data_IF_144437664048
#
_entry.id   IF_144437664048
#
_cell.length_a   1.000
_cell.length_b   1.000
_cell.length_c   1.000
_cell.angle_alpha   90.00
_cell.angle_beta   90.00
_cell.angle_gamma   90.00
#
_symmetry.space_group_name_H-M   'P 1'
#
loop_
_entity.id
_entity.type
_entity.pdbx_description
1 polymer ?
#
# COMPACT_ATOMS: atom_id res chain seq x y z
N UNK A 1 10.40 46.68 0.76
CA UNK A 1 9.52 45.70 1.96
C UNK A 1 8.43 45.14 0.60
N UNK A 2 8.34 44.25 0.70
CA UNK A 2 7.13 43.61 0.00
C UNK A 2 6.01 43.86 0.83
N UNK A 3 4.96 44.97 0.00
CA UNK A 3 3.86 45.53 0.37
C UNK A 3 2.88 44.90 1.11
N UNK A 4 3.03 44.71 2.65
CA UNK A 4 2.80 44.16 3.42
C UNK A 4 1.87 42.60 3.53
N UNK A 5 1.91 42.25 2.65
CA UNK A 5 1.00 40.83 2.27
C UNK A 5 2.09 39.81 2.99
N UNK A 6 2.79 40.21 3.31
CA UNK A 6 3.67 39.24 3.76
C UNK A 6 3.40 38.53 5.29
N UNK A 7 3.12 39.83 5.94
CA UNK A 7 2.91 39.86 7.68
C UNK A 7 1.30 39.01 7.62
N UNK A 8 0.10 39.50 6.69
CA UNK A 8 -1.50 38.61 6.50
C UNK A 8 -1.10 36.93 6.02
N UNK A 9 -0.29 36.93 5.19
CA UNK A 9 0.32 35.75 4.53
C UNK A 9 0.82 35.22 6.29
N UNK A 10 1.35 35.76 6.76
CA UNK A 10 2.72 35.08 8.03
C UNK A 10 1.43 34.21 8.70
N UNK A 11 0.17 34.48 9.26
CA UNK A 11 -0.55 33.40 9.75
C UNK A 11 -0.86 32.26 8.78
N UNK A 12 -1.32 32.55 8.07
CA UNK A 12 -1.68 31.35 6.80
C UNK A 12 -0.44 30.17 6.46
N UNK A 13 0.75 30.94 6.78
CA UNK A 13 1.85 30.14 6.65
C UNK A 13 1.88 29.05 8.22
N UNK A 14 1.97 30.12 8.71
CA UNK A 14 2.28 29.83 10.45
C UNK A 14 1.39 28.13 10.70
N UNK A 15 -0.22 28.61 10.43
CA UNK A 15 -1.20 27.15 9.98
C UNK A 15 -0.73 26.44 9.51
N UNK A 16 -0.13 26.92 7.97
CA UNK A 16 0.54 25.21 7.09
C UNK A 16 1.36 24.80 7.42
N UNK A 17 2.37 25.65 8.37
CA UNK A 17 3.28 25.26 8.95
C UNK A 17 3.64 23.85 10.20
N UNK A 18 2.50 24.21 11.10
CA UNK A 18 2.02 23.52 11.98
C UNK A 18 0.80 21.97 11.54
N UNK A 19 0.03 22.18 9.95
CA UNK A 19 -0.23 20.93 9.69
C UNK A 19 0.64 20.48 8.75
N UNK A 20 1.96 20.98 8.42
CA UNK A 20 2.85 20.34 7.72
C UNK A 20 3.71 19.37 9.22
N UNK A 21 3.70 19.80 10.55
CA UNK A 21 4.19 18.86 11.66
C UNK A 21 4.29 17.55 11.51
N UNK A 22 5.44 17.15 11.66
CA UNK A 22 4.96 15.43 11.71
C UNK A 22 4.31 14.79 13.00
N UNK A 23 3.02 14.02 12.23
CA UNK A 23 2.06 13.84 13.66
C UNK A 23 2.52 12.08 13.53
N UNK A 24 3.33 12.10 14.60
CA UNK A 24 3.95 10.10 14.75
C UNK A 24 2.40 9.29 14.91
N UNK A 25 1.51 9.93 15.54
CA UNK A 25 0.09 9.07 16.25
C UNK A 25 -0.39 8.98 14.57
N UNK A 26 -0.64 9.93 14.05
CA UNK A 26 -1.14 10.05 12.54
C UNK A 26 -0.57 8.75 11.72
N UNK A 27 0.94 9.10 11.52
CA UNK A 27 1.51 8.55 10.57
C UNK A 27 1.46 6.94 11.14
N UNK A 28 1.28 6.60 12.75
CA UNK A 28 1.33 4.76 13.23
C UNK A 28 0.12 4.38 12.94
N UNK A 29 -0.85 5.27 12.64
CA UNK A 29 -1.94 4.75 12.40
C UNK A 29 -2.35 4.58 10.67
N UNK A 30 -1.87 5.24 10.09
CA UNK A 30 -1.75 5.09 8.40
C UNK A 30 -1.07 4.55 7.82
N UNK A 31 0.33 4.19 8.37
CA UNK A 31 0.92 2.70 7.71
C UNK A 31 0.81 1.62 8.94
N UNK A 32 -0.31 1.89 9.76
CA UNK A 32 -0.46 0.36 10.56
C UNK A 32 -0.35 -1.08 10.20
N UNK A 33 -1.30 -1.21 8.94
CA UNK A 33 -1.39 -2.03 7.82
C UNK A 33 0.09 -2.52 7.82
N UNK A 34 1.19 -1.90 6.85
CA UNK A 34 2.18 -2.14 6.36
C UNK A 34 3.21 -2.50 7.59
N UNK A 35 3.19 -1.71 8.77
CA UNK A 35 3.82 -2.03 10.32
C UNK A 35 3.53 -3.46 10.71
N UNK A 36 2.52 -4.03 10.63
CA UNK A 36 2.13 -4.75 11.45
C UNK A 36 2.31 -5.96 10.10
N UNK A 37 2.18 -5.75 9.20
CA UNK A 37 2.64 -6.50 7.83
C UNK A 37 3.90 -7.21 7.83
N UNK A 38 4.66 -6.20 7.89
CA UNK A 38 6.14 -6.29 8.43
C UNK A 38 6.71 -7.21 9.74
N UNK A 39 5.79 -6.91 10.72
CA UNK A 39 5.87 -7.63 12.36
C UNK A 39 6.12 -8.57 12.24
N UNK A 40 4.51 -8.95 11.55
CA UNK A 40 3.93 -10.71 11.22
C UNK A 40 4.60 -11.78 10.15
N UNK A 41 5.21 -10.77 9.34
CA UNK A 41 6.39 -11.46 8.60
C UNK A 41 7.61 -11.99 9.20
N UNK A 42 8.29 -11.09 10.24
CA UNK A 42 9.22 -11.48 11.16
C UNK A 42 9.31 -12.90 11.91
N UNK A 43 8.04 -12.17 12.89
CA UNK A 43 7.74 -13.16 13.97
C UNK A 43 7.41 -14.80 13.10
N UNK A 44 6.52 -14.87 11.83
CA UNK A 44 6.66 -15.85 11.31
C UNK A 44 7.58 -16.64 11.02
N UNK A 45 8.31 -15.53 10.26
CA UNK A 45 10.41 -16.09 9.94
C UNK A 45 10.85 -16.59 10.81
N UNK A 46 10.86 -16.43 12.47
CA UNK A 46 11.32 -17.00 13.94
C UNK A 46 10.42 -18.19 14.07
N UNK A 47 9.69 -18.70 13.86
CA UNK A 47 8.99 -20.07 14.30
C UNK A 47 8.50 -21.32 13.33
N UNK A 48 8.59 -20.99 12.09
CA UNK A 48 8.14 -21.31 11.05
C UNK A 48 9.06 -21.24 9.84
N UNK A 49 10.18 -20.60 9.85
CA UNK A 49 11.08 -20.67 8.91
C UNK A 49 10.67 -19.72 7.90
N UNK A 50 11.84 -19.64 6.59
CA UNK A 50 11.13 -19.18 5.40
C UNK A 50 10.14 -19.97 4.80
N UNK A 51 9.68 -21.06 4.89
CA UNK A 51 7.96 -21.80 4.60
C UNK A 51 7.16 -20.88 5.08
N UNK A 52 6.87 -20.51 6.33
CA UNK A 52 5.94 -19.96 7.05
C UNK A 52 6.35 -18.56 6.18
N UNK A 53 7.28 -17.59 6.10
CA UNK A 53 7.35 -16.20 5.61
C UNK A 53 6.68 -16.48 4.46
N UNK A 54 7.34 -17.08 3.13
CA UNK A 54 6.12 -16.96 2.37
C UNK A 54 4.79 -17.14 1.97
N UNK A 55 3.95 -18.57 2.76
CA UNK A 55 3.09 -18.52 3.32
C UNK A 55 2.32 -16.89 3.68
N UNK A 56 2.97 -16.41 4.54
CA UNK A 56 2.63 -15.21 5.45
C UNK A 56 2.48 -14.09 4.28
N UNK A 57 3.17 -13.94 3.34
CA UNK A 57 3.39 -13.48 2.20
C UNK A 57 2.61 -13.19 1.05
N UNK A 58 1.77 -14.06 0.96
CA UNK A 58 0.79 -15.14 -0.20
C UNK A 58 -0.39 -14.89 0.26
N UNK A 59 -1.18 -14.48 1.63
CA UNK A 59 -2.29 -14.31 2.52
C UNK A 59 -3.30 -13.30 1.67
N UNK A 60 -2.28 -12.21 1.54
CA UNK A 60 -3.10 -10.59 0.90
C UNK A 60 -2.39 -10.40 -0.48
N UNK A 61 -1.47 -11.34 -1.17
CA UNK A 61 -1.78 -11.06 -2.67
C UNK A 61 -2.57 -11.08 -3.83
N UNK A 62 -3.06 -9.40 -3.63
CA UNK A 62 -4.13 -9.54 -5.28
C UNK A 62 -3.67 -9.95 -6.28
N UNK A 63 -2.46 -10.48 -7.15
CA UNK A 63 -1.95 -10.88 -8.36
C UNK A 63 -2.26 -12.22 -7.88
N UNK A 64 -1.58 -13.19 -7.03
CA UNK A 64 -1.91 -14.16 -7.16
C UNK A 64 -3.57 -15.26 -6.98
N UNK A 65 -4.25 -14.24 -5.93
CA UNK A 65 -5.73 -14.32 -5.55
C UNK A 65 -6.19 -14.26 -6.98
N UNK A 66 -6.09 -13.30 -8.34
CA UNK A 66 -6.41 -12.93 -9.50
C UNK A 66 -6.17 -14.25 -10.09
N UNK A 67 -4.96 -14.27 -10.10
CA UNK A 67 -4.18 -15.50 -11.06
C UNK A 67 -4.92 -16.68 -10.61
N UNK A 68 -5.46 -16.89 -9.53
CA UNK A 68 -5.93 -18.03 -9.03
C UNK A 68 -7.44 -18.00 -9.76
N UNK A 69 -8.12 -16.99 -9.30
CA UNK A 69 -9.49 -16.69 -10.12
C UNK A 69 -9.56 -16.85 -11.25
N UNK A 70 -8.22 -16.74 -12.75
CA UNK A 70 -8.78 -16.75 -13.71
C UNK A 70 -8.15 -18.08 -13.96
N UNK A 71 -7.55 -18.69 -13.51
CA UNK A 71 -7.04 -20.22 -13.91
C UNK A 71 -8.13 -21.22 -13.63
N UNK A 72 -8.86 -20.65 -12.73
CA UNK A 72 -10.18 -21.78 -12.25
C UNK A 72 -10.98 -21.48 -13.08
N UNK A 73 -11.24 -20.17 -13.90
CA UNK A 73 -12.32 -19.86 -15.06
C UNK A 73 -11.89 -20.26 -16.65
N UNK A 74 -12.62 -21.58 -17.01
CA UNK A 74 -12.05 -21.78 -17.76
C UNK A 74 -12.30 -20.87 -19.39
N UNK A 75 -12.98 -20.27 -18.77
CA UNK A 75 -14.51 -19.52 -20.02
C UNK A 75 -12.90 -17.85 -20.18
N UNK A 76 -13.06 -17.06 -19.13
CA UNK A 76 -12.08 -16.37 -18.66
C UNK A 76 -10.62 -16.67 -19.21
N UNK A 77 -10.19 -17.74 -18.84
CA UNK A 77 -8.81 -18.05 -19.04
C UNK A 77 -8.82 -18.29 -20.89
N UNK A 78 -9.35 -19.06 -21.10
CA UNK A 78 -9.43 -19.15 -22.90
C UNK A 78 -9.72 -17.61 -23.80
N UNK A 79 -10.21 -16.91 -23.05
CA UNK A 79 -10.85 -15.67 -23.49
C UNK A 79 -9.68 -14.89 -23.64
N UNK A 80 -8.98 -14.84 -22.73
CA UNK A 80 -7.90 -13.73 -22.06
C UNK A 80 -6.52 -14.56 -23.20
N UNK A 81 -6.71 -15.77 -23.61
CA UNK A 81 -5.84 -16.35 -24.51
C UNK A 81 -5.93 -16.45 -25.60
N UNK A 82 -7.19 -16.23 -25.97
CA UNK A 82 -7.66 -15.71 -27.48
C UNK A 82 -7.19 -14.70 -27.87
N UNK A 83 -6.25 -15.13 -29.08
CA UNK A 83 -5.68 -13.83 -30.12
C UNK A 83 -6.76 -12.92 -30.31
N UNK A 84 -7.00 -11.27 -30.02
CA UNK A 84 -7.53 -10.21 -30.28
C UNK A 84 -6.91 -10.62 -32.00
N UNK A 85 -7.49 -10.76 -32.61
CA UNK A 85 -7.22 -11.19 -34.29
C UNK A 85 -7.94 -9.99 -34.52
N UNK A 86 -7.07 -8.80 -34.42
CA UNK A 86 -7.28 -7.11 -35.11
C UNK A 86 -7.39 -7.42 -36.90
N UNK A 87 -8.92 -8.23 -37.17
CA UNK A 87 -9.09 -7.74 -38.46
C UNK A 87 -8.62 -6.13 -39.50
#
# INVERSE_FOLDING_TARGET
EFEGYMKDASIEFEALENKLKHNLDHDLDYFSKDIRNIISVEIIKRYYYQRGGIIQQLKDDDELQKATTILNDLEQYHTLLSTSVKS
#
